data_IF_905096126896
#
_entry.id   IF_905096126896
#
_cell.length_a   1.000
_cell.length_b   1.000
_cell.length_c   1.000
_cell.angle_alpha   90.00
_cell.angle_beta   90.00
_cell.angle_gamma   90.00
#
_symmetry.space_group_name_H-M   'P 1'
#
loop_
_entity.id
_entity.type
_entity.pdbx_description
1 polymer ?
#
# COMPACT_ATOMS: atom_id res chain seq x y z
N UNK A 1 1.88 -0.13 -7.80
CA UNK A 1 1.11 0.27 -7.51
C UNK A 1 1.06 -0.16 -6.32
N UNK A 2 -0.04 0.49 -4.69
CA UNK A 2 -0.58 0.37 -3.74
C UNK A 2 -1.83 -0.24 -3.17
N UNK A 3 -1.40 -1.38 -3.11
CA UNK A 3 -2.75 -2.43 -2.54
C UNK A 3 -3.03 -2.82 -3.89
N UNK A 4 -2.54 -3.25 -4.94
CA UNK A 4 -2.71 -3.38 -6.19
C UNK A 4 -4.09 -4.91 -6.04
N UNK A 5 -3.88 -5.94 -5.19
CA UNK A 5 -4.41 -7.49 -5.05
C UNK A 5 -5.68 -6.74 -4.82
N UNK A 6 -6.19 -5.38 -4.14
CA UNK A 6 -7.63 -5.79 -3.61
C UNK A 6 -8.41 -4.71 -4.69
N UNK A 7 -7.62 -4.14 -5.40
CA UNK A 7 -8.30 -2.78 -6.56
C UNK A 7 -8.04 -3.00 -7.47
N UNK A 8 -6.69 -2.45 -8.13
CA UNK A 8 -7.01 -2.35 -9.77
C UNK A 8 -6.58 -3.68 -10.13
N UNK A 9 -6.20 -4.36 -9.64
CA UNK A 9 -5.41 -5.84 -10.38
C UNK A 9 -7.03 -6.92 -11.12
N UNK A 10 -8.07 -6.40 -10.83
CA UNK A 10 -9.40 -6.96 -11.55
C UNK A 10 -9.63 -6.12 -12.61
N UNK A 11 -9.83 -5.04 -12.67
CA UNK A 11 -9.54 -3.92 -14.03
C UNK A 11 -8.34 -4.51 -15.09
N UNK A 12 -7.70 -4.50 -14.23
CA UNK A 12 -6.33 -5.12 -15.22
C UNK A 12 -6.53 -6.31 -15.85
N UNK A 13 -6.78 -7.36 -15.22
CA UNK A 13 -6.76 -8.82 -15.77
C UNK A 13 -7.90 -8.85 -16.19
N UNK A 14 -9.33 -8.14 -16.25
CA UNK A 14 -10.35 -7.75 -17.53
C UNK A 14 -10.25 -6.91 -18.55
N UNK A 15 -9.31 -6.41 -18.55
CA UNK A 15 -8.44 -5.47 -19.74
C UNK A 15 -7.68 -6.31 -20.39
N UNK A 16 -6.35 -7.26 -19.84
CA UNK A 16 -5.81 -7.74 -20.21
C UNK A 16 -6.26 -9.11 -20.89
N UNK A 17 -8.00 -9.74 -20.00
CA UNK A 17 -8.12 -10.74 -21.11
C UNK A 17 -8.55 -10.52 -22.32
N UNK A 18 -8.66 -9.24 -22.93
CA UNK A 18 -9.54 -9.27 -24.14
C UNK A 18 -8.58 -9.31 -24.84
N UNK A 19 -6.95 -9.46 -25.39
CA UNK A 19 -5.90 -10.02 -26.08
C UNK A 19 -6.14 -11.09 -25.86
N UNK A 20 -6.65 -11.62 -26.61
CA UNK A 20 -6.66 -13.47 -27.41
C UNK A 20 -5.15 -13.83 -27.49
N UNK A 21 -4.68 -14.54 -27.16
CA UNK A 21 -3.38 -15.54 -27.67
C UNK A 21 -1.84 -15.23 -27.01
N UNK A 22 -1.93 -14.39 -26.42
CA UNK A 22 -1.03 -14.08 -25.29
C UNK A 22 -0.95 -14.51 -23.22
N UNK A 23 0.02 -15.07 -23.23
CA UNK A 23 -0.31 -16.16 -21.83
C UNK A 23 0.31 -15.04 -20.87
N UNK A 24 -0.66 -15.10 -20.12
CA UNK A 24 -0.62 -14.55 -18.75
C UNK A 24 0.10 -15.83 -17.41
N UNK A 25 1.21 -15.13 -16.98
CA UNK A 25 1.59 -15.56 -15.91
C UNK A 25 1.23 -15.11 -14.54
N UNK A 26 0.76 -15.72 -13.93
CA UNK A 26 0.05 -15.11 -12.61
C UNK A 26 0.29 -16.32 -11.40
N UNK A 27 0.66 -15.76 -10.06
CA UNK A 27 0.60 -16.28 -8.37
C UNK A 27 -0.44 -16.05 -8.10
N UNK A 28 -1.41 -16.72 -8.13
CA UNK A 28 -3.28 -16.96 -7.84
C UNK A 28 -2.58 -17.02 -5.79
N UNK A 29 -3.25 -16.01 -5.53
CA UNK A 29 -3.73 -16.44 -3.89
C UNK A 29 -4.95 -17.40 -3.34
N UNK A 30 -5.85 -16.36 -4.36
CA UNK A 30 -7.11 -17.26 -4.54
C UNK A 30 -8.03 -16.56 -6.00
N UNK A 31 -9.43 -17.68 -5.95
CA UNK A 31 -9.98 -17.19 -7.19
C UNK A 31 -10.43 -15.88 -7.56
N UNK A 32 -9.74 -14.66 -6.39
CA UNK A 32 -10.23 -12.99 -6.72
C UNK A 32 -8.72 -12.47 -6.99
N UNK A 33 -8.18 -12.60 -6.20
CA UNK A 33 -6.98 -11.93 -5.94
C UNK A 33 -5.43 -13.13 -5.84
N UNK A 34 -4.69 -12.15 -6.96
CA UNK A 34 -3.29 -12.64 -7.21
C UNK A 34 -2.13 -11.01 -6.31
N UNK A 35 -1.17 -12.43 -6.13
CA UNK A 35 -0.12 -12.49 -5.18
C UNK A 35 0.88 -11.36 -6.40
N UNK A 36 0.80 -11.94 -7.68
CA UNK A 36 1.70 -10.98 -8.53
C UNK A 36 0.99 -11.72 -10.27
N UNK A 37 1.47 -10.86 -10.75
CA UNK A 37 0.93 -11.01 -12.37
C UNK A 37 1.61 -10.66 -14.14
N UNK A 38 1.84 -10.94 -15.05
CA UNK A 38 3.05 -10.37 -15.35
C UNK A 38 2.31 -10.74 -16.99
N UNK A 39 2.67 -9.74 -18.44
CA UNK A 39 1.38 -9.98 -19.53
C UNK A 39 3.00 -9.40 -20.32
N UNK A 40 3.42 -10.54 -21.06
CA UNK A 40 4.63 -10.06 -21.70
C UNK A 40 5.73 -9.44 -20.99
N UNK A 41 6.46 -8.54 -21.56
CA UNK A 41 7.62 -7.73 -20.22
C UNK A 41 7.17 -7.15 -19.24
N UNK A 42 6.16 -6.72 -19.14
CA UNK A 42 5.29 -6.09 -18.03
C UNK A 42 4.50 -7.02 -16.70
N UNK A 43 5.59 -6.70 -15.83
CA UNK A 43 5.23 -7.35 -14.12
C UNK A 43 4.68 -6.40 -13.34
N UNK A 44 3.42 -7.12 -12.63
CA UNK A 44 2.53 -5.87 -12.21
C UNK A 44 2.81 -6.74 -10.67
N UNK A 45 3.10 -5.39 -9.90
CA UNK A 45 4.25 -5.45 -8.90
C UNK A 45 3.19 -4.77 -7.31
N UNK A 46 2.54 -5.61 -6.28
CA UNK A 46 2.19 -4.51 -5.38
C UNK A 46 2.98 -4.13 -4.43
N UNK A 47 3.35 -3.08 -3.90
CA UNK A 47 4.18 -2.77 -2.97
C UNK A 47 3.36 -2.73 -1.94
N UNK A 48 2.47 -2.89 -1.12
CA UNK A 48 1.57 -3.09 -0.20
C UNK A 48 2.26 -4.60 0.48
N UNK A 49 2.29 -5.56 -0.06
CA UNK A 49 3.13 -6.46 -0.35
C UNK A 49 4.43 -6.30 0.56
N UNK A 50 5.22 -5.64 0.26
CA UNK A 50 6.60 -5.02 0.98
C UNK A 50 6.21 -4.10 2.06
N UNK A 51 5.32 -3.28 1.88
CA UNK A 51 4.96 -1.82 3.11
C UNK A 51 4.16 -2.08 3.10
N UNK A 52 3.44 -2.95 4.17
CA UNK A 52 2.26 -2.72 4.83
C UNK A 52 1.66 -1.81 5.87
N UNK A 53 1.68 -0.46 5.43
CA UNK A 53 1.26 0.46 5.83
C UNK A 53 0.29 1.39 4.88
N UNK A 54 -0.18 2.50 5.41
CA UNK A 54 -0.66 3.38 3.91
C UNK A 54 0.15 4.40 3.85
N UNK A 55 -0.09 5.16 2.59
CA UNK A 55 0.62 5.84 1.59
C UNK A 55 1.19 7.11 2.66
N UNK A 56 0.31 7.51 3.34
CA UNK A 56 0.47 8.56 4.42
C UNK A 56 1.30 8.26 5.45
N UNK A 57 1.47 7.30 6.08
CA UNK A 57 2.60 6.61 6.98
C UNK A 57 3.83 6.20 6.74
N UNK A 58 3.62 5.86 5.06
CA UNK A 58 5.06 5.51 4.58
C UNK A 58 5.77 7.19 4.09
N UNK A 59 4.96 7.98 3.62
CA UNK A 59 5.61 9.35 3.35
C UNK A 59 5.88 10.02 4.22
N UNK A 60 5.67 10.06 6.07
CA UNK A 60 5.80 10.69 6.76
C UNK A 60 7.28 10.43 7.28
N UNK A 61 7.58 8.95 7.22
CA UNK A 61 8.91 8.01 7.50
C UNK A 61 10.33 9.03 6.43
N UNK A 62 9.62 9.28 5.35
CA UNK A 62 10.74 10.16 4.37
C UNK A 62 10.98 11.59 5.20
N UNK A 63 12.49 11.23 4.79
CA UNK A 63 12.89 13.23 4.82
C UNK A 63 12.49 13.72 3.61
N UNK A 64 12.44 15.17 4.01
CA UNK A 64 12.57 15.76 2.22
C UNK A 64 13.18 15.88 1.22
N UNK A 65 14.48 15.41 1.38
CA UNK A 65 15.57 15.21 0.53
C UNK A 65 15.46 13.92 -0.15
N UNK A 66 15.16 12.95 0.43
CA UNK A 66 14.39 11.42 -0.09
C UNK A 66 13.18 11.57 -1.03
N UNK A 67 12.51 12.69 -1.27
CA UNK A 67 11.43 13.13 -1.93
C UNK A 67 12.22 13.27 -3.44
N UNK A 68 12.86 12.70 -3.99
CA UNK A 68 13.44 13.39 -4.88
C UNK A 68 12.64 13.78 -6.33
N UNK A 69 11.80 12.53 -6.49
CA UNK A 69 10.66 12.90 -8.01
C UNK A 69 9.54 13.95 -7.51
N UNK A 70 9.03 13.74 -6.43
CA UNK A 70 8.31 14.73 -5.80
C UNK A 70 8.80 16.44 -6.00
N UNK A 71 10.01 16.26 -5.43
CA UNK A 71 10.81 17.82 -5.92
C UNK A 71 11.18 18.03 -6.87
N UNK A 72 11.63 17.16 -8.04
CA UNK A 72 11.69 17.40 -9.08
C UNK A 72 10.58 18.09 -9.93
N UNK A 73 9.51 17.10 -10.12
CA UNK A 73 8.68 17.51 -10.19
C UNK A 73 7.99 19.03 -10.07
N UNK A 74 7.34 18.91 -9.31
CA UNK A 74 6.84 20.42 -8.16
C UNK A 74 7.48 21.23 -8.17
N UNK A 75 8.94 21.07 -8.27
CA UNK A 75 10.10 22.64 -8.13
C UNK A 75 9.84 23.36 -7.18
N UNK A 76 9.51 24.49 -6.90
CA UNK A 76 9.54 25.73 -6.47
C UNK A 76 7.85 25.32 -5.39
N UNK A 77 7.06 24.28 -5.95
CA UNK A 77 5.96 23.86 -5.20
C UNK A 77 6.29 22.91 -4.52
N UNK A 78 7.15 21.95 -4.21
CA UNK A 78 7.38 20.89 -3.56
C UNK A 78 7.18 20.72 -2.32
N UNK A 79 7.78 22.03 -1.65
CA UNK A 79 7.34 21.99 -0.22
C UNK A 79 5.71 21.80 0.28
N UNK A 80 4.85 21.79 -0.56
CA UNK A 80 3.18 21.55 -0.20
C UNK A 80 3.05 20.41 -0.62
N UNK A 81 3.62 19.88 -1.35
CA UNK A 81 2.97 18.57 -2.19
C UNK A 81 4.03 17.11 -1.50
N UNK A 82 4.78 17.36 0.29
CA UNK A 82 5.02 16.21 0.99
C UNK A 82 4.13 15.47 1.50
N UNK A 83 3.32 15.36 1.55
CA UNK A 83 2.18 14.78 2.41
C UNK A 83 1.16 14.15 1.52
N UNK A 84 0.45 13.39 1.94
CA UNK A 84 -0.96 12.63 1.26
C UNK A 84 -2.11 13.62 1.40
N UNK A 85 -2.78 14.29 0.17
CA UNK A 85 -3.67 15.49 0.04
C UNK A 85 -4.96 14.33 0.63
N UNK A 86 -6.22 14.54 0.87
CA UNK A 86 -7.76 14.36 0.80
C UNK A 86 -8.31 14.71 -0.89
N UNK A 87 -8.81 13.61 -0.95
CA UNK A 87 -9.73 13.45 -2.17
C UNK A 87 -11.54 13.09 -1.88
N UNK A 88 -12.22 13.64 -3.39
CA UNK A 88 -13.87 13.64 -2.94
C UNK A 88 -14.21 12.03 -3.67
N UNK A 89 -14.13 10.98 -3.02
CA UNK A 89 -14.14 9.71 -3.64
C UNK A 89 -15.13 9.79 -4.46
N UNK A 90 -16.38 9.87 -3.64
CA UNK A 90 -18.11 9.50 -3.13
C UNK A 90 -18.51 10.41 -3.85
N UNK A 91 -18.16 11.89 -4.87
CA UNK A 91 -18.36 12.71 -5.49
C UNK A 91 -18.14 12.48 -6.63
N UNK A 92 -17.35 11.95 -7.20
CA UNK A 92 -16.66 11.92 -8.88
C UNK A 92 -17.36 10.19 -8.90
N UNK A 93 -18.76 10.59 -9.20
CA UNK A 93 -19.57 9.47 -9.80
C UNK A 93 -19.71 9.68 -11.45
N UNK A 94 -19.10 11.00 -12.43
CA UNK A 94 -19.52 11.15 -13.49
C UNK A 94 -18.10 11.90 -14.00
N UNK A 95 -18.27 11.82 -15.30
CA UNK A 95 -17.35 12.80 -15.85
C UNK A 95 -17.34 14.25 -15.97
N UNK A 96 -18.44 14.78 -16.50
CA UNK A 96 -18.82 15.71 -16.23
C UNK A 96 -18.40 16.34 -14.77
N UNK A 97 -18.55 15.80 -13.41
CA UNK A 97 -17.92 16.73 -12.71
C UNK A 97 -16.49 16.91 -12.37
N UNK A 98 -15.98 16.61 -13.62
CA UNK A 98 -14.44 17.18 -13.89
C UNK A 98 -13.72 18.39 -14.27
N UNK A 99 -15.54 18.59 -14.80
CA UNK A 99 -15.72 20.30 -15.00
C UNK A 99 -15.94 21.40 -13.87
N UNK A 100 -16.42 20.62 -13.20
CA UNK A 100 -17.28 21.79 -12.39
C UNK A 100 -16.07 22.73 -11.57
N UNK A 101 -16.89 23.73 -11.36
CA UNK A 101 -15.93 25.00 -10.14
C UNK A 101 -16.81 24.92 -9.48
N UNK A 102 -16.58 26.41 -8.43
CA UNK A 102 -15.01 25.75 -7.57
C UNK A 102 -14.92 24.63 -6.92
N UNK A 103 -13.94 24.37 -5.99
CA UNK A 103 -14.04 23.10 -5.47
C UNK A 103 -15.35 23.00 -3.98
N UNK A 104 -15.65 22.09 -3.78
CA UNK A 104 -16.98 21.74 -3.02
C UNK A 104 -16.66 21.89 -1.73
N UNK A 105 -17.67 22.22 -0.92
CA UNK A 105 -18.01 22.03 0.21
C UNK A 105 -17.00 20.76 1.19
N UNK A 106 -16.80 21.20 2.40
CA UNK A 106 -15.93 19.69 2.87
C UNK A 106 -16.48 18.47 3.33
N UNK A 107 -18.25 18.82 3.40
CA UNK A 107 -18.92 17.96 3.31
C UNK A 107 -19.11 17.08 2.29
N UNK A 108 -18.89 17.28 0.44
CA UNK A 108 -18.16 16.46 -0.12
C UNK A 108 -17.10 15.59 -0.29
N UNK A 109 -16.16 15.92 0.88
CA UNK A 109 -15.30 14.94 1.21
C UNK A 109 -15.20 13.83 2.27
N UNK A 110 -16.26 13.35 2.17
CA UNK A 110 -17.16 12.12 2.59
C UNK A 110 -16.59 11.31 2.10
N UNK A 111 -15.78 9.74 2.90
CA UNK A 111 -15.60 8.87 2.80
C UNK A 111 -15.96 7.53 3.14
N UNK A 112 -17.00 6.87 1.94
CA UNK A 112 -18.06 5.83 2.78
C UNK A 112 -17.37 5.06 2.63
N UNK A 113 -15.66 4.55 2.32
CA UNK A 113 -14.82 3.36 2.83
C UNK A 113 -14.68 3.43 3.88
N UNK A 114 -14.29 4.37 4.89
CA UNK A 114 -13.84 4.81 6.07
C UNK A 114 -14.91 5.11 7.13
N UNK A 115 -15.72 5.42 6.70
CA UNK A 115 -17.24 6.22 7.35
C UNK A 115 -16.51 7.38 8.08
N UNK A 116 -16.11 8.55 7.56
CA UNK A 116 -15.10 9.51 7.91
C UNK A 116 -15.55 10.28 7.40
N UNK A 117 -15.66 11.63 7.99
CA UNK A 117 -15.46 12.93 7.17
C UNK A 117 -14.11 13.66 7.21
N UNK A 118 -13.64 13.68 6.38
CA UNK A 118 -12.58 14.36 5.86
C UNK A 118 -12.00 15.59 7.37
N UNK A 119 -10.72 15.46 7.74
CA UNK A 119 -10.67 16.26 9.04
C UNK A 119 -10.56 18.12 8.67
N UNK A 120 -10.75 18.99 9.11
CA UNK A 120 -10.75 20.28 8.83
C UNK A 120 -9.58 20.42 8.28
N UNK A 121 -7.68 20.24 9.11
CA UNK A 121 -6.82 20.40 8.04
C UNK A 121 -6.35 19.62 7.26
N UNK A 122 -7.68 18.48 6.82
CA UNK A 122 -7.64 17.51 5.26
C UNK A 122 -7.90 19.01 4.39
N UNK A 123 -9.50 19.10 4.47
CA UNK A 123 -10.28 19.82 3.89
C UNK A 123 -9.46 21.83 3.48
N UNK A 124 -8.81 21.96 4.88
CA UNK A 124 -7.66 23.40 4.62
C UNK A 124 -6.19 23.46 3.72
N UNK A 125 -6.21 22.07 4.24
CA UNK A 125 -4.97 21.22 2.86
C UNK A 125 -5.16 21.47 1.54
N UNK A 126 -6.69 20.72 1.16
CA UNK A 126 -6.97 20.73 -0.63
C UNK A 126 -7.27 22.16 -0.96
N UNK A 127 -7.77 22.73 0.15
CA UNK A 127 -8.25 24.75 -0.25
C UNK A 127 -6.79 25.31 -0.50
N UNK A 128 -5.74 25.28 0.27
CA UNK A 128 -4.29 25.86 -0.03
C UNK A 128 -3.33 25.00 -1.56
N UNK A 129 -3.89 23.75 -1.76
CA UNK A 129 -3.25 23.41 -3.07
C UNK A 129 -3.96 24.27 -3.95
N UNK A 130 -5.65 24.06 -4.09
CA UNK A 130 -6.31 24.67 -4.69
C UNK A 130 -5.53 26.18 -5.16
N UNK A 131 -5.37 27.07 -4.23
CA UNK A 131 -4.89 28.30 -4.85
C UNK A 131 -3.85 28.32 -4.82
N UNK A 132 -2.88 27.57 -4.58
CA UNK A 132 -1.41 27.50 -4.52
C UNK A 132 -1.11 27.02 -5.85
N UNK A 133 -1.85 26.01 -6.97
CA UNK A 133 -1.69 25.69 -8.00
C UNK A 133 -2.33 26.49 -8.89
N UNK A 134 -3.30 27.87 -8.58
CA UNK A 134 -4.02 28.22 -9.46
C UNK A 134 -5.60 27.28 -10.09
N UNK A 135 -5.73 26.50 -9.52
CA UNK A 135 -6.59 25.19 -10.18
C UNK A 135 -8.34 26.04 -10.64
N UNK A 136 -8.57 25.96 -11.68
CA UNK A 136 -9.93 26.00 -12.27
C UNK A 136 -10.51 25.24 -11.96
N UNK A 137 -10.08 24.21 -12.20
CA UNK A 137 -11.49 23.37 -12.29
C UNK A 137 -11.03 21.49 -11.84
N UNK A 138 -12.84 20.84 -10.83
CA UNK A 138 -12.13 19.29 -9.90
C UNK A 138 -11.35 18.25 -11.30
N UNK A 139 -10.88 18.70 -12.53
CA UNK A 139 -10.16 17.88 -13.07
C UNK A 139 -9.04 18.24 -12.99
N UNK A 140 -8.86 19.18 -12.78
CA UNK A 140 -7.26 19.63 -12.43
C UNK A 140 -6.91 19.80 -11.19
N UNK A 141 -7.81 19.60 -10.06
CA UNK A 141 -7.36 18.80 -8.76
C UNK A 141 -7.76 17.30 -8.86
N UNK A 142 -7.79 16.51 -9.58
CA UNK A 142 -7.80 15.22 -9.76
C UNK A 142 -6.41 15.13 -10.38
N UNK A 143 -5.83 15.17 -10.96
CA UNK A 143 -4.52 15.32 -11.66
C UNK A 143 -3.73 15.63 -11.34
N UNK A 144 -3.72 17.17 -9.97
CA UNK A 144 -2.37 17.15 -9.24
C UNK A 144 -2.67 16.20 -8.18
N UNK A 145 -3.59 15.64 -7.36
CA UNK A 145 -3.92 14.69 -6.69
C UNK A 145 -3.09 13.31 -6.86
N UNK A 146 -3.97 12.83 -8.52
CA UNK A 146 -3.43 11.55 -8.77
C UNK A 146 -2.16 11.22 -8.89
N UNK A 147 -1.33 12.90 -9.67
CA UNK A 147 0.00 12.60 -9.89
C UNK A 147 0.67 12.82 -8.56
N UNK A 148 0.39 13.59 -7.47
CA UNK A 148 0.88 13.10 -5.90
C UNK A 148 0.83 12.23 -5.40
N UNK A 149 -0.06 11.17 -5.35
CA UNK A 149 0.44 9.94 -4.95
C UNK A 149 1.06 9.04 -5.49
N UNK A 150 1.07 9.28 -6.79
CA UNK A 150 1.95 8.25 -7.78
C UNK A 150 3.17 8.60 -7.55
N UNK A 151 3.51 9.89 -7.47
CA UNK A 151 5.19 10.48 -7.30
C UNK A 151 5.33 10.22 -6.14
N UNK A 152 4.61 10.18 -4.77
CA UNK A 152 5.16 10.01 -3.18
C UNK A 152 5.18 8.43 -3.40
N UNK A 153 4.36 7.88 -4.03
CA UNK A 153 4.77 6.48 -4.24
C UNK A 153 5.84 5.80 -4.26
N UNK A 154 6.07 6.62 -5.45
CA UNK A 154 7.79 6.19 -6.15
C UNK A 154 9.03 6.37 -5.22
N UNK A 155 8.40 7.71 -4.70
CA UNK A 155 9.81 8.59 -4.05
C UNK A 155 9.78 7.23 -2.84
N UNK A 156 8.32 6.74 -2.29
CA UNK A 156 8.63 5.67 -0.94
C UNK A 156 9.27 4.50 -1.94
N UNK A 157 8.69 3.63 -2.95
CA UNK A 157 9.31 2.72 -3.28
C UNK A 157 10.82 2.34 -3.48
N UNK A 158 11.55 3.93 -3.79
CA UNK A 158 12.62 4.05 -4.81
C UNK A 158 13.61 3.82 -3.29
N UNK A 159 13.07 4.54 -2.34
CA UNK A 159 14.20 4.60 -1.06
C UNK A 159 14.32 3.44 -0.54
N UNK A 160 13.09 2.49 -0.60
CA UNK A 160 13.27 1.19 0.02
C UNK A 160 14.06 0.39 -1.26
N UNK A 161 14.10 0.44 -2.46
CA UNK A 161 14.55 0.07 -3.38
C UNK A 161 16.40 -0.13 -2.84
N UNK A 162 16.71 1.22 -2.56
CA UNK A 162 17.93 1.54 -2.58
C UNK A 162 18.55 0.67 -1.01
N UNK A 163 17.64 0.82 -0.17
CA UNK A 163 17.80 0.06 1.43
C UNK A 163 18.28 -1.53 1.01
N UNK A 164 16.85 -2.19 0.43
CA UNK A 164 17.31 -3.43 -0.01
C UNK A 164 18.59 -3.35 -0.13
N UNK A 165 19.31 -2.86 -1.64
CA UNK A 165 20.12 -2.74 -2.93
C UNK A 165 21.36 -2.59 -1.74
N UNK A 166 21.81 -1.63 -0.72
CA UNK A 166 22.75 -1.50 0.25
C UNK A 166 22.63 -2.74 0.82
N UNK A 167 21.83 -2.94 1.45
CA UNK A 167 21.91 -3.81 3.01
C UNK A 167 21.62 -5.69 2.69
N UNK A 168 21.22 -5.83 1.84
CA UNK A 168 20.50 -7.40 1.39
C UNK A 168 21.20 -7.60 -0.80
N UNK A 169 21.89 -6.58 -1.15
CA UNK A 169 21.75 -6.54 -2.34
C UNK A 169 20.88 -7.13 -3.46
N UNK A 170 20.16 -6.80 -2.81
CA UNK A 170 18.62 -7.44 -3.55
C UNK A 170 17.89 -6.37 -4.34
N UNK A 171 17.26 -6.07 -5.67
CA UNK A 171 16.38 -5.41 -5.93
C UNK A 171 15.33 -5.96 -5.51
N UNK A 172 14.50 -5.02 -4.68
CA UNK A 172 12.16 -6.12 -4.33
C UNK A 172 11.60 -5.91 -5.39
N UNK A 173 12.20 -5.13 -6.53
CA UNK A 173 11.44 -4.73 -7.97
C UNK A 173 11.64 -6.71 -8.72
N UNK A 174 12.33 -7.58 -8.21
CA UNK A 174 13.00 -8.48 -8.87
C UNK A 174 11.87 -9.74 -7.82
N UNK A 175 11.26 -9.57 -6.69
CA UNK A 175 10.69 -10.08 -5.79
C UNK A 175 9.42 -10.03 -5.97
N UNK A 176 8.42 -10.81 -5.03
CA UNK A 176 6.63 -10.36 -4.99
C UNK A 176 6.11 -10.03 -4.10
N UNK A 177 7.02 -10.73 -2.32
CA UNK A 177 6.52 -10.10 -1.45
C UNK A 177 7.72 -9.93 -0.23
N UNK A 178 7.56 -9.11 0.92
CA UNK A 178 8.42 -9.12 2.33
C UNK A 178 8.65 -10.68 2.75
N UNK A 179 8.17 -11.66 2.94
CA UNK A 179 8.71 -12.62 3.44
C UNK A 179 9.57 -13.26 1.97
N UNK A 180 9.23 -13.26 0.96
CA UNK A 180 9.95 -13.71 -0.15
C UNK A 180 11.00 -13.58 -0.60
N UNK A 181 11.40 -12.09 -0.24
CA UNK A 181 12.47 -11.06 0.19
C UNK A 181 13.48 -11.18 1.21
N UNK A 182 12.89 -11.72 2.54
CA UNK A 182 13.34 -11.47 3.52
C UNK A 182 14.30 -13.11 3.29
N UNK A 183 13.42 -14.13 3.09
CA UNK A 183 14.16 -15.54 2.70
C UNK A 183 15.22 -14.95 1.72
N UNK A 184 15.14 -14.68 0.51
CA UNK A 184 16.06 -14.27 -0.41
C UNK A 184 17.98 -13.90 0.17
N UNK A 185 17.44 -12.95 1.23
CA UNK A 185 18.47 -11.99 2.42
C UNK A 185 18.69 -12.99 3.01
N UNK A 186 18.00 -13.88 3.93
CA UNK A 186 19.18 -14.74 4.40
C UNK A 186 19.44 -15.69 3.85
N UNK A 187 19.18 -16.44 3.15
CA UNK A 187 19.99 -17.53 2.22
C UNK A 187 21.56 -16.99 1.87
N UNK A 188 21.22 -15.19 1.20
CA UNK A 188 22.33 -14.28 1.05
C UNK A 188 23.29 -14.95 1.65
N UNK A 189 23.08 -13.71 2.87
CA UNK A 189 23.61 -13.50 4.47
C UNK A 189 24.18 -14.44 4.35
N UNK A 190 24.00 -15.52 4.70
CA UNK A 190 24.21 -16.93 5.23
C UNK A 190 25.09 -18.18 4.45
N UNK A 191 25.23 -17.44 3.63
CA UNK A 191 25.78 -18.53 2.09
C UNK A 191 25.26 -20.25 2.38
N UNK A 192 24.05 -20.56 2.78
CA UNK A 192 23.75 -21.89 3.16
C UNK A 192 23.12 -22.14 1.67
N UNK A 193 23.49 -23.27 1.25
CA UNK A 193 22.70 -23.93 0.12
C UNK A 193 21.61 -25.15 0.77
N UNK A 194 20.53 -24.85 0.54
CA UNK A 194 19.45 -25.76 1.24
C UNK A 194 19.85 -26.81 0.20
N UNK A 195 19.26 -27.74 1.20
CA UNK A 195 18.80 -29.36 -0.11
C UNK A 195 17.82 -29.45 -0.13
N UNK A 196 17.07 -29.66 -0.64
CA UNK A 196 15.27 -30.35 -1.40
C UNK A 196 15.48 -31.55 -0.42
N UNK A 197 14.10 -31.53 0.62
CA UNK A 197 13.60 -32.57 1.50
C UNK A 197 13.13 -33.90 0.64
N UNK A 198 13.56 -34.62 0.09
CA UNK A 198 13.65 -35.71 -0.44
C UNK A 198 12.91 -36.81 0.19
N UNK A 199 13.10 -36.82 1.80
CA UNK A 199 12.09 -37.80 2.68
C UNK A 199 11.07 -37.47 3.40
N UNK A 200 9.63 -38.23 3.07
CA UNK A 200 8.62 -37.55 3.14
C UNK A 200 8.68 -37.80 5.38
N UNK A 201 9.30 -38.42 6.05
CA UNK A 201 9.76 -38.34 7.37
C UNK A 201 9.91 -36.75 7.95
N UNK A 202 11.07 -36.01 7.45
CA UNK A 202 11.69 -35.37 7.46
C UNK A 202 10.34 -34.01 7.15
N UNK A 203 9.91 -33.55 6.31
CA UNK A 203 8.89 -33.20 6.02
C UNK A 203 7.56 -33.27 7.07
N UNK A 204 6.92 -34.34 7.55
CA UNK A 204 6.33 -34.78 8.28
C UNK A 204 6.60 -34.15 9.93
N UNK A 205 8.20 -34.36 9.97
CA UNK A 205 8.70 -33.71 11.49
C UNK A 205 8.86 -31.94 11.11
N UNK A 206 9.02 -31.55 10.24
CA UNK A 206 9.13 -30.53 10.11
C UNK A 206 7.38 -29.58 10.12
N UNK A 207 6.55 -29.89 9.78
CA UNK A 207 5.20 -29.62 9.83
C UNK A 207 4.70 -29.58 11.33
N UNK A 208 4.93 -30.87 11.73
CA UNK A 208 4.64 -31.05 13.56
C UNK A 208 4.87 -30.14 14.67
N UNK A 209 6.79 -29.77 13.74
CA UNK A 209 7.26 -28.76 14.79
C UNK A 209 6.93 -26.87 14.65
N UNK A 210 6.00 -27.10 13.59
CA UNK A 210 5.75 -25.57 13.11
C UNK A 210 4.20 -24.81 14.24
N UNK A 211 4.35 -24.30 15.19
CA UNK A 211 3.96 -23.74 16.19
C UNK A 211 3.61 -22.18 15.89
N UNK A 212 2.28 -21.60 16.28
CA UNK A 212 2.27 -19.92 15.80
C UNK A 212 2.92 -19.53 17.49
N UNK A 213 2.43 -18.03 17.64
CA UNK A 213 3.03 -16.98 18.53
C UNK A 213 2.17 -18.24 19.70
N UNK A 214 3.11 -17.67 20.83
CA UNK A 214 2.29 -18.26 22.15
C UNK A 214 0.83 -16.76 22.53
N UNK A 215 -0.27 -17.02 22.40
CA UNK A 215 -1.45 -16.05 22.90
C UNK A 215 -1.83 -16.75 24.47
N UNK A 216 -1.46 -16.22 25.76
CA UNK A 216 -1.79 -16.70 26.70
C UNK A 216 -2.85 -15.44 27.35
N UNK A 217 -3.85 -15.50 27.36
CA UNK A 217 -5.00 -14.93 28.28
C UNK A 217 -4.70 -14.99 29.68
N UNK A 218 -4.83 -13.87 30.44
CA UNK A 218 -4.45 -13.99 31.56
C UNK A 218 -6.13 -13.32 32.47
N UNK A 219 -6.29 -13.96 32.71
CA UNK A 219 -7.93 -13.63 33.32
C UNK A 219 -7.33 -12.98 34.82
N UNK A 220 -8.22 -11.83 35.28
CA UNK A 220 -8.26 -11.23 36.18
C UNK A 220 -8.92 -11.65 36.93
N UNK A 221 -8.46 -12.37 38.10
CA UNK A 221 -9.07 -12.44 39.26
C UNK A 221 -9.33 -11.50 40.14
N UNK A 222 -11.26 -11.30 39.71
CA UNK A 222 -11.96 -10.25 40.95
C UNK A 222 -12.06 -11.46 42.01
N UNK A 223 -11.31 -10.99 42.87
CA UNK A 223 -12.34 -11.59 44.10
C UNK A 223 -13.95 -11.01 44.71
N UNK A 224 -14.45 -11.59 44.13
CA UNK A 224 -15.96 -11.56 45.09
C UNK A 224 -16.32 -11.81 45.96
N UNK A 225 -15.92 -10.69 47.33
CA UNK A 225 -16.32 -11.00 48.80
C UNK A 225 -17.58 -11.21 48.76
N UNK A 226 -17.77 -12.74 49.02
CA UNK A 226 -19.73 -13.09 49.24
C UNK A 226 -19.73 -12.53 51.01
N UNK A 227 -20.48 -11.45 51.47
CA UNK A 227 -21.14 -11.00 52.21
C UNK A 227 -22.10 -12.33 53.14
N UNK A 228 -21.80 -12.88 53.68
CA UNK A 228 -22.69 -13.66 54.62
C UNK A 228 -23.31 -12.75 55.68
N UNK A 229 -24.21 -12.63 55.81
CA UNK A 229 -25.38 -12.04 57.31
C UNK A 229 -25.88 -12.76 58.20
N UNK A 230 -25.79 -13.01 58.93
CA UNK A 230 -26.04 -14.14 59.69
C UNK A 230 -28.05 -13.99 59.94
N UNK A 231 -28.43 -15.01 59.93
CA UNK A 231 -29.74 -15.21 60.61
C UNK A 231 -29.75 -16.96 61.04
#
# INVERSE_FOLDING_TARGET
MHNLKNYDSHLIMQSIGKFKGRRINCIPQNTEKFIFFSFGSLRFIDSLQFLNASLEKLVQNLQNDQLHLSNTFFKNKAEFMRRKGCYLYDYFDSFSKFTETPLPPQSAFFNSLTNEPVSDDGYQYAQRIWNIFNLQTLGDFHNIYVISDVLLLADVFQNFRKLCLQFYKIDPSHVHTAPGLAWQACLRMTDVKLELLTDIDMHLFVEKCIRGGVAHDFPSLSFCQQSSSPQ
#
